data_IF_446248834251
#
_entry.id   IF_446248834251
#
_cell.length_a   1.000
_cell.length_b   1.000
_cell.length_c   1.000
_cell.angle_alpha   90.00
_cell.angle_beta   90.00
_cell.angle_gamma   90.00
#
_symmetry.space_group_name_H-M   'P 1'
#
loop_
_entity.id
_entity.type
_entity.pdbx_description
1 polymer ?
#
# COMPACT_ATOMS: atom_id res chain seq x y z
N UNK A 1 -14.19 -11.51 -2.82
CA UNK A 1 -13.73 -10.84 -2.21
C UNK A 1 -12.53 -10.18 -2.45
N UNK A 2 -11.83 -9.15 -3.21
CA UNK A 2 -10.45 -8.65 -3.42
C UNK A 2 -9.77 -8.47 -2.31
N UNK A 3 -8.49 -9.25 -1.54
CA UNK A 3 -7.73 -8.59 -0.97
C UNK A 3 -7.41 -7.83 -0.64
N UNK A 4 -7.57 -6.90 -1.44
CA UNK A 4 -6.56 -5.25 -1.88
C UNK A 4 -7.50 -4.28 -1.88
N UNK A 5 -7.82 -3.47 -1.00
CA UNK A 5 -8.58 -2.39 -1.74
C UNK A 5 -8.22 -1.61 -3.35
N UNK A 6 -9.27 -1.19 -4.18
CA UNK A 6 -9.14 -1.09 -5.21
C UNK A 6 -7.87 0.46 -5.25
N UNK A 7 -7.88 1.43 -4.41
CA UNK A 7 -6.70 2.30 -4.59
C UNK A 7 -5.55 2.05 -4.32
N UNK A 8 -5.40 1.05 -4.07
CA UNK A 8 -4.31 0.63 -3.95
C UNK A 8 -3.20 -0.55 -4.51
N UNK A 9 -4.13 -1.14 -6.08
CA UNK A 9 -3.73 -1.74 -7.48
C UNK A 9 -2.52 -1.17 -8.03
N UNK A 10 -2.60 0.45 -8.03
CA UNK A 10 -1.82 0.92 -8.81
C UNK A 10 -0.40 0.55 -8.17
N UNK A 11 -0.44 0.31 -6.76
CA UNK A 11 0.87 -0.02 -5.94
C UNK A 11 1.76 -1.18 -5.98
N UNK A 12 0.78 -2.06 -6.09
CA UNK A 12 1.07 -3.44 -6.23
C UNK A 12 1.66 -4.20 -7.64
N UNK A 13 1.32 -3.30 -8.88
CA UNK A 13 1.16 -3.26 -9.73
C UNK A 13 1.17 -2.22 -10.80
N UNK A 14 2.62 -1.83 -11.54
CA UNK A 14 3.25 -1.08 -12.38
C UNK A 14 3.06 -1.13 -13.83
N UNK A 15 2.74 -0.91 -15.07
CA UNK A 15 2.89 -1.33 -16.38
C UNK A 15 4.55 -1.18 -16.63
N UNK A 16 4.65 -2.38 -17.55
CA UNK A 16 6.14 -2.65 -17.73
C UNK A 16 6.53 -2.02 -19.22
N UNK A 17 5.39 -1.40 -19.82
CA UNK A 17 5.46 -1.12 -21.23
C UNK A 17 6.12 0.57 -21.12
N UNK A 18 6.76 0.80 -22.68
CA UNK A 18 7.16 1.85 -22.88
C UNK A 18 5.54 2.48 -23.70
N UNK A 19 5.41 3.91 -23.22
CA UNK A 19 4.08 4.43 -23.06
C UNK A 19 3.52 4.97 -24.66
N UNK A 20 4.92 4.33 -25.75
CA UNK A 20 4.46 4.59 -27.05
C UNK A 20 3.53 3.84 -27.75
N UNK A 21 3.07 2.67 -27.35
CA UNK A 21 1.87 1.43 -27.82
C UNK A 21 0.97 0.92 -27.55
N UNK A 22 0.67 1.59 -26.47
CA UNK A 22 -0.73 1.46 -25.71
C UNK A 22 -1.79 1.75 -25.80
N UNK A 23 -2.61 2.03 -26.93
CA UNK A 23 -3.59 2.19 -28.07
C UNK A 23 -4.98 1.44 -28.22
N UNK A 24 -5.02 -0.09 -26.96
CA UNK A 24 -5.73 -0.82 -27.67
C UNK A 24 -6.21 -1.10 -26.13
N UNK A 25 -7.88 -0.95 -25.56
CA UNK A 25 -8.10 -0.98 -24.85
C UNK A 25 -8.16 -2.69 -24.21
N UNK A 26 -8.19 -3.22 -25.35
CA UNK A 26 -8.78 -4.91 -25.02
C UNK A 26 -7.58 -5.72 -24.46
N UNK A 27 -6.36 -5.50 -24.73
CA UNK A 27 -5.01 -6.17 -24.01
C UNK A 27 -4.89 -5.97 -22.73
N UNK A 28 -5.02 -4.89 -22.22
CA UNK A 28 -4.43 -3.80 -20.86
C UNK A 28 -4.71 -4.56 -19.86
N UNK A 29 -5.25 -5.93 -19.46
CA UNK A 29 -5.98 -5.47 -17.98
C UNK A 29 -4.91 -6.42 -16.95
N UNK A 30 -4.18 -7.12 -17.48
CA UNK A 30 -3.46 -7.98 -16.31
C UNK A 30 -2.03 -8.13 -16.64
N UNK A 31 -1.61 -8.86 -18.13
CA UNK A 31 -0.59 -9.14 -18.09
C UNK A 31 1.16 -8.80 -18.86
N UNK A 32 0.94 -6.78 -18.55
CA UNK A 32 1.43 -6.16 -19.07
C UNK A 32 2.05 -5.24 -17.35
N UNK A 33 1.32 -5.70 -15.87
CA UNK A 33 1.81 -5.00 -15.08
C UNK A 33 2.81 -6.20 -14.11
N UNK A 34 4.26 -5.80 -13.99
CA UNK A 34 4.96 -6.61 -13.22
C UNK A 34 5.01 -5.72 -11.55
N UNK A 35 4.99 -6.81 -10.75
CA UNK A 35 5.09 -6.74 -8.97
C UNK A 35 6.06 -6.18 -8.99
N UNK A 36 5.90 -4.42 -8.62
CA UNK A 36 6.96 -3.38 -8.23
C UNK A 36 7.89 -3.95 -7.89
N UNK A 37 7.75 -4.71 -6.21
CA UNK A 37 8.56 -5.19 -5.31
C UNK A 37 7.99 -6.27 -4.76
N UNK A 38 8.50 -7.41 -5.41
CA UNK A 38 8.15 -8.81 -4.74
C UNK A 38 7.62 -9.15 -3.52
N UNK A 39 8.98 -9.19 -3.16
CA UNK A 39 9.09 -9.52 -1.09
C UNK A 39 8.34 -8.67 -0.56
N UNK A 40 7.93 -6.97 -0.42
CA UNK A 40 7.35 -6.11 -0.34
C UNK A 40 5.98 -6.79 -0.26
N UNK A 41 5.70 -7.26 -1.72
CA UNK A 41 4.04 -7.15 -1.90
C UNK A 41 3.76 -8.84 -0.90
N UNK A 42 4.59 -9.72 -1.05
CA UNK A 42 4.30 -11.15 -0.40
C UNK A 42 4.05 -11.16 1.36
N UNK A 43 4.59 -9.76 1.73
CA UNK A 43 4.51 -9.52 3.13
C UNK A 43 2.69 -8.67 3.32
N UNK A 44 3.21 -8.13 2.38
CA UNK A 44 1.86 -7.42 2.46
C UNK A 44 0.49 -7.90 2.50
N UNK A 45 0.59 -9.12 1.30
CA UNK A 45 -0.66 -9.99 1.06
C UNK A 45 -1.08 -11.01 2.18
N UNK A 46 0.57 -11.66 2.71
CA UNK A 46 0.40 -12.17 4.02
C UNK A 46 -0.29 -11.48 5.51
N UNK A 47 0.02 -10.15 5.36
CA UNK A 47 -0.83 -9.43 6.39
C UNK A 47 -1.79 -9.28 6.18
N UNK A 48 -2.36 -9.31 4.66
CA UNK A 48 -3.72 -8.94 4.51
C UNK A 48 -4.74 -10.34 4.71
N UNK A 49 -3.78 -11.13 4.62
CA UNK A 49 -4.73 -12.81 4.54
C UNK A 49 -4.65 -12.82 6.72
N UNK A 50 -3.81 -12.92 7.33
CA UNK A 50 -3.90 -12.72 8.44
C UNK A 50 -4.54 -11.90 9.64
N UNK A 51 -4.86 -10.60 8.49
CA UNK A 51 -5.76 -9.61 9.29
C UNK A 51 -6.86 -10.15 8.95
N UNK A 52 -7.40 -10.95 7.73
CA UNK A 52 -8.97 -11.18 8.07
C UNK A 52 -9.51 -12.69 8.58
N UNK A 53 -8.01 -13.41 8.50
CA UNK A 53 -7.96 -14.93 9.85
C UNK A 53 -7.99 -14.71 11.37
N UNK A 54 -7.91 -13.02 11.66
CA UNK A 54 -7.55 -12.35 12.99
C UNK A 54 -6.47 -13.07 13.96
N UNK A 55 -5.29 -12.95 12.77
CA UNK A 55 -4.25 -14.17 13.62
C UNK A 55 -2.97 -12.84 13.98
N UNK A 56 -3.30 -12.27 15.60
CA UNK A 56 -2.98 -11.33 15.60
C UNK A 56 -0.69 -11.55 15.64
N UNK A 57 -0.53 -12.84 15.67
CA UNK A 57 0.35 -12.94 15.64
C UNK A 57 1.61 -12.67 14.62
N UNK A 58 0.69 -13.81 13.69
CA UNK A 58 1.45 -13.52 12.21
C UNK A 58 1.65 -12.34 11.13
N UNK A 59 -0.03 -12.03 11.70
CA UNK A 59 0.00 -10.29 11.15
C UNK A 59 0.91 -9.59 11.76
N UNK A 60 1.61 -9.55 12.52
CA UNK A 60 2.58 -8.75 13.18
C UNK A 60 3.46 -8.89 12.78
N UNK A 61 4.16 -10.18 12.56
CA UNK A 61 5.43 -10.53 11.94
C UNK A 61 5.19 -10.10 10.53
N UNK A 62 4.16 -10.31 9.65
CA UNK A 62 4.14 -9.88 8.65
C UNK A 62 4.35 -8.48 8.23
N UNK A 63 3.57 -7.63 9.28
CA UNK A 63 3.84 -5.85 9.67
C UNK A 63 5.30 -5.51 9.87
N UNK A 64 6.43 -6.61 10.75
CA UNK A 64 7.60 -6.38 10.91
C UNK A 64 8.47 -6.77 10.01
N UNK A 65 8.19 -8.08 8.91
CA UNK A 65 8.56 -8.13 7.53
C UNK A 65 8.49 -6.96 6.57
N UNK A 66 7.49 -6.09 6.70
CA UNK A 66 7.13 -5.06 5.34
C UNK A 66 7.82 -3.78 6.04
N UNK A 67 8.52 -3.73 7.15
CA UNK A 67 9.05 -2.59 7.59
C UNK A 67 10.51 -3.06 7.79
N UNK A 68 11.00 -4.08 8.01
CA UNK A 68 12.47 -4.75 7.72
C UNK A 68 12.82 -4.56 5.83
N UNK A 69 11.51 -4.91 5.20
CA UNK A 69 12.27 -4.66 3.82
C UNK A 69 12.17 -3.28 3.08
N UNK A 70 11.67 -2.39 3.92
CA UNK A 70 11.71 -0.88 3.54
C UNK A 70 13.18 -0.56 3.81
N UNK A 71 13.36 -0.91 5.19
CA UNK A 71 15.07 -0.18 5.89
C UNK A 71 15.77 -0.95 5.10
N UNK A 72 15.88 -2.47 4.84
CA UNK A 72 17.38 -2.80 4.28
C UNK A 72 17.46 -3.10 2.83
N UNK A 73 16.00 -3.25 2.14
CA UNK A 73 16.23 -3.73 1.07
C UNK A 73 16.44 -2.20 -0.51
N UNK A 74 17.27 -2.31 -1.05
CA UNK A 74 16.69 -1.32 -2.22
C UNK A 74 15.81 -1.29 -3.12
N UNK A 75 14.44 -0.97 -2.59
CA UNK A 75 13.42 -1.12 -3.45
C UNK A 75 13.75 0.25 -4.80
N UNK A 76 12.64 -0.03 -5.62
CA UNK A 76 12.38 0.65 -6.82
C UNK A 76 12.01 1.66 -6.71
N UNK A 77 10.99 1.10 -6.05
CA UNK A 77 9.33 2.63 -5.71
C UNK A 77 9.01 2.50 -4.54
N UNK A 78 9.99 2.86 -3.49
CA UNK A 78 10.21 3.36 -2.20
C UNK A 78 8.41 4.10 -1.67
N UNK A 79 7.86 5.24 -2.58
CA UNK A 79 7.05 5.47 -2.24
C UNK A 79 6.00 4.88 -2.19
N UNK A 80 5.80 3.98 -2.71
CA UNK A 80 4.80 2.89 -2.93
C UNK A 80 4.56 2.33 -1.94
N UNK A 81 5.93 1.64 -1.10
CA UNK A 81 5.96 0.57 -0.34
C UNK A 81 5.66 1.32 0.97
N UNK A 82 6.07 2.93 1.19
CA UNK A 82 5.43 3.69 2.05
C UNK A 82 3.93 3.23 2.46
N UNK A 83 3.25 3.17 1.28
CA UNK A 83 1.96 3.81 0.64
C UNK A 83 1.30 2.46 1.52
N UNK A 84 1.55 1.72 0.97
CA UNK A 84 1.23 -0.35 1.44
C UNK A 84 1.25 -0.37 3.55
N UNK A 85 2.77 -0.02 3.56
CA UNK A 85 2.97 0.16 5.17
C UNK A 85 1.65 0.66 5.77
N UNK A 86 1.72 2.31 5.16
CA UNK A 86 0.72 3.04 5.73
C UNK A 86 -0.75 2.19 6.09
N UNK A 87 -1.06 1.99 4.51
CA UNK A 87 -2.43 1.00 4.68
C UNK A 87 -2.52 0.04 6.00
N UNK A 88 -1.38 -0.82 6.33
CA UNK A 88 -1.09 -1.82 6.98
C UNK A 88 -1.39 -1.45 8.49
N UNK A 89 -0.93 -0.37 8.55
CA UNK A 89 -0.61 0.26 10.20
C UNK A 89 -1.96 1.08 10.26
N UNK A 90 -2.41 1.63 9.37
CA UNK A 90 -4.30 1.81 9.72
C UNK A 90 -5.03 0.97 9.98
N UNK A 91 -4.79 -0.42 9.58
CA UNK A 91 -5.63 -1.21 9.57
C UNK A 91 -5.46 -2.00 11.27
N UNK A 92 -4.43 -1.51 11.88
CA UNK A 92 -3.89 -2.00 13.11
C UNK A 92 -4.30 -1.19 14.02
N UNK A 93 -5.20 -0.07 13.28
CA UNK A 93 -5.38 1.43 14.68
C UNK A 93 -4.20 2.07 14.86
N UNK A 94 -3.21 2.10 14.09
CA UNK A 94 -1.80 2.57 14.30
C UNK A 94 -2.04 3.83 13.56
N UNK A 95 -3.20 5.03 13.68
CA UNK A 95 -3.44 6.03 12.70
C UNK A 95 -2.60 6.80 12.56
N UNK A 96 -1.71 7.18 13.71
CA UNK A 96 -0.52 8.36 13.65
C UNK A 96 0.41 7.88 12.76
N UNK A 97 1.18 6.93 13.20
CA UNK A 97 2.12 5.64 12.76
C UNK A 97 1.59 5.70 10.77
N UNK A 98 0.72 5.28 10.35
CA UNK A 98 -0.15 5.46 9.31
C UNK A 98 0.38 6.20 8.35
N UNK A 99 -0.05 7.91 9.48
CA UNK A 99 -0.22 9.29 8.55
C UNK A 99 1.43 9.81 8.55
N UNK A 100 2.22 9.23 9.66
CA UNK A 100 3.58 9.62 9.16
C UNK A 100 4.38 8.88 8.30
N UNK A 101 4.00 7.80 8.07
CA UNK A 101 4.36 6.95 7.10
C UNK A 101 4.04 8.01 5.36
N UNK A 102 2.44 7.71 5.61
CA UNK A 102 1.80 8.54 4.10
C UNK A 102 2.57 9.92 3.88
N UNK A 103 3.19 10.91 5.06
CA UNK A 103 3.54 12.05 4.50
C UNK A 103 5.33 11.51 3.95
N UNK A 104 5.90 10.39 4.53
CA UNK A 104 6.88 10.08 3.92
C UNK A 104 6.89 9.56 2.25
N UNK A 105 5.70 8.77 1.78
CA UNK A 105 5.68 8.51 0.62
C UNK A 105 5.08 9.53 0.02
N UNK A 106 4.34 10.56 -0.13
CA UNK A 106 4.08 11.88 -0.12
C UNK A 106 5.29 12.88 -0.58
N UNK A 107 6.59 12.83 0.30
CA UNK A 107 7.55 13.69 -0.09
C UNK A 107 8.38 12.41 -1.12
N UNK A 108 8.42 11.46 -1.32
CA UNK A 108 8.90 10.85 -2.14
C UNK A 108 8.30 11.08 -4.26
N UNK A 109 7.18 11.26 -3.87
CA UNK A 109 5.92 11.91 -4.96
C UNK A 109 5.28 12.68 -4.68
N UNK A 110 5.05 13.56 -4.84
CA UNK A 110 4.52 14.55 -4.53
C UNK A 110 2.83 14.85 -5.69
N UNK A 111 2.89 13.71 -6.15
CA UNK A 111 1.71 13.33 -6.61
C UNK A 111 1.35 12.05 -6.76
N UNK A 112 1.09 11.82 -5.29
CA UNK A 112 1.13 10.30 -4.88
C UNK A 112 -0.71 9.77 -4.92
N UNK A 113 -1.37 10.04 -5.58
CA UNK A 113 -3.13 10.26 -5.93
C UNK A 113 -3.34 9.15 -4.27
N UNK A 114 -2.80 7.63 -4.32
CA UNK A 114 -3.39 7.22 -3.36
C UNK A 114 -3.19 7.02 -2.06
N UNK A 115 -2.05 7.64 -1.62
CA UNK A 115 -1.30 8.59 -0.57
C UNK A 115 -2.06 9.36 0.08
N UNK A 116 -2.75 10.53 -1.25
CA UNK A 116 -3.59 11.38 -0.49
C UNK A 116 -5.00 11.51 -0.51
N UNK A 117 -5.35 9.98 -1.23
CA UNK A 117 -6.65 9.38 -0.89
C UNK A 117 -6.68 8.93 0.49
N UNK A 118 -5.78 8.51 1.18
CA UNK A 118 -5.63 7.40 2.11
C UNK A 118 -5.19 8.54 3.46
N UNK A 119 -4.92 9.85 3.21
CA UNK A 119 -4.31 10.95 4.65
C UNK A 119 -5.92 11.15 4.42
N UNK A 120 -6.53 11.82 3.10
CA UNK A 120 -7.97 12.16 3.05
C UNK A 120 -8.66 11.45 4.43
N UNK A 121 -9.04 9.99 4.11
CA UNK A 121 -9.66 9.05 4.51
C UNK A 121 -9.19 8.82 6.07
N UNK A 122 -8.04 9.20 6.28
CA UNK A 122 -7.61 9.19 7.95
C UNK A 122 -7.83 11.04 8.63
N UNK A 123 -8.21 11.67 8.11
CA UNK A 123 -8.66 12.87 8.41
C UNK A 123 -9.72 12.60 8.91
N UNK A 124 -10.77 12.34 7.63
CA UNK A 124 -12.16 12.18 7.94
C UNK A 124 -12.81 10.98 8.91
N UNK A 125 -11.96 10.20 9.14
CA UNK A 125 -12.36 9.25 9.84
C UNK A 125 -11.93 9.77 11.67
N UNK A 126 -10.82 10.28 11.64
CA UNK A 126 -10.31 11.13 12.72
C UNK A 126 -11.17 12.03 13.36
N UNK A 127 -12.02 13.18 12.84
CA UNK A 127 -13.02 13.88 12.55
C UNK A 127 -14.66 13.50 12.93
N UNK A 128 -14.53 11.96 12.58
CA UNK A 128 -16.00 11.11 13.17
C UNK A 128 -16.10 10.33 14.68
N UNK A 129 -15.38 11.06 15.68
CA UNK A 129 -15.64 10.84 16.88
C UNK A 129 -16.43 11.19 17.56
N UNK A 130 -17.27 10.45 17.92
CA UNK A 130 -19.03 11.05 18.57
C UNK A 130 -18.23 11.17 19.85
N UNK A 131 -18.82 12.59 20.07
CA UNK A 131 -18.96 13.09 21.35
C UNK A 131 -19.84 12.71 22.32
N UNK A 132 -19.46 11.49 23.28
CA UNK A 132 -19.80 10.80 24.13
C UNK A 132 -19.47 11.88 25.51
#
# INVERSE_FOLDING_TARGET
MYCTPRALIPEMFRSTGSYQGLLDPKFDYLQSWAVVDPKLYLHFLLHQCYYQQRNINHKLAALGNIIWVIRHERLKFKDSAYNLLAYCLKQDGFLVKSYAVLSKSMKLKNHHNSAKWQIAYLINSAFKWPVT
#
